data_IF_503807514388
#
_entry.id   IF_503807514388
#
_cell.length_a   1.000
_cell.length_b   1.000
_cell.length_c   1.000
_cell.angle_alpha   90.00
_cell.angle_beta   90.00
_cell.angle_gamma   90.00
#
_symmetry.space_group_name_H-M   'P 1'
#
loop_
_entity.id
_entity.type
_entity.pdbx_description
1 polymer ?
#
# COMPACT_ATOMS: atom_id res chain seq x y z
N UNK A 1 16.40 9.16 6.54
CA UNK A 1 16.60 9.80 8.54
C UNK A 1 17.95 9.72 8.28
N UNK A 2 18.85 10.64 8.93
CA UNK A 2 20.07 10.57 9.77
C UNK A 2 20.10 10.25 11.12
N UNK A 3 20.50 8.87 11.16
CA UNK A 3 20.25 8.87 12.45
C UNK A 3 21.79 8.93 13.53
N UNK A 4 22.57 9.21 12.95
CA UNK A 4 23.68 10.16 14.22
C UNK A 4 23.60 11.40 14.93
N UNK A 5 22.24 12.04 13.64
CA UNK A 5 21.87 13.62 14.02
C UNK A 5 20.83 13.07 15.08
N UNK A 6 19.81 12.55 15.00
CA UNK A 6 18.96 12.09 16.07
C UNK A 6 19.28 11.82 17.52
N UNK A 7 20.76 10.81 17.45
CA UNK A 7 21.39 10.79 18.61
C UNK A 7 21.85 11.67 19.01
N UNK A 8 22.65 12.61 18.27
CA UNK A 8 23.16 14.10 19.09
C UNK A 8 21.85 15.12 19.38
N UNK A 9 20.99 14.83 19.16
CA UNK A 9 19.76 15.88 19.30
C UNK A 9 19.21 15.35 20.59
N UNK A 10 19.28 13.67 20.71
CA UNK A 10 18.41 12.93 21.63
C UNK A 10 19.57 12.82 23.27
N UNK A 11 21.09 13.68 22.91
CA UNK A 11 21.80 13.73 23.99
C UNK A 11 22.45 12.65 24.02
N UNK A 12 22.58 11.82 23.07
CA UNK A 12 23.73 10.94 22.97
C UNK A 12 25.33 11.26 22.48
N UNK A 13 26.14 11.02 23.10
CA UNK A 13 27.77 11.48 22.47
C UNK A 13 27.86 10.30 21.36
N UNK A 14 28.27 10.69 20.32
CA UNK A 14 28.98 9.40 19.35
C UNK A 14 29.80 9.41 19.16
N UNK A 15 30.83 8.18 19.01
CA UNK A 15 32.25 7.91 19.32
C UNK A 15 32.26 7.44 17.92
N UNK A 16 33.39 7.65 16.81
CA UNK A 16 33.65 6.56 15.90
C UNK A 16 34.91 6.13 16.41
N UNK A 17 34.07 4.84 16.23
CA UNK A 17 34.50 3.65 16.85
C UNK A 17 36.31 3.00 15.88
N UNK A 18 35.63 2.56 15.38
CA UNK A 18 36.39 1.59 13.70
C UNK A 18 35.90 1.98 12.63
N UNK A 19 36.98 1.77 11.77
CA UNK A 19 36.65 1.50 10.46
C UNK A 19 37.46 -0.08 10.01
N UNK A 20 36.46 -1.25 9.75
CA UNK A 20 36.45 -2.54 9.58
C UNK A 20 36.59 -3.09 8.28
N UNK A 21 37.44 -2.71 7.17
CA UNK A 21 36.79 -2.57 5.77
C UNK A 21 36.49 -1.70 5.18
N UNK A 22 35.47 -1.45 4.57
CA UNK A 22 34.57 -0.69 3.91
C UNK A 22 33.56 0.04 4.93
N UNK A 23 33.29 -0.85 6.22
CA UNK A 23 32.26 -0.39 7.48
C UNK A 23 32.87 0.45 8.02
N UNK A 24 32.50 1.43 7.91
CA UNK A 24 32.56 2.40 9.77
C UNK A 24 31.45 2.04 10.50
N UNK A 25 32.13 1.81 11.97
CA UNK A 25 31.28 1.35 13.18
C UNK A 25 31.68 2.51 14.00
N UNK A 26 29.95 3.33 14.78
CA UNK A 26 30.01 4.02 15.33
C UNK A 26 29.10 3.89 17.24
N UNK A 27 30.24 3.97 17.83
CA UNK A 27 29.24 3.24 19.28
C UNK A 27 28.93 5.06 19.88
N UNK A 28 27.41 4.64 20.25
CA UNK A 28 26.85 5.96 21.47
C UNK A 28 26.63 5.91 22.68
N UNK A 29 27.11 6.81 23.63
CA UNK A 29 26.92 6.67 25.23
C UNK A 29 26.10 7.90 25.70
N UNK A 30 25.45 7.61 26.57
CA UNK A 30 24.52 8.97 27.54
C UNK A 30 23.73 7.77 28.00
N UNK A 31 22.93 8.87 29.08
CA UNK A 31 22.16 8.70 30.45
C UNK A 31 21.01 7.86 29.73
N UNK A 32 20.03 7.01 30.18
CA UNK A 32 18.91 5.93 29.98
C UNK A 32 17.83 6.79 29.68
N UNK A 33 17.80 7.66 30.00
CA UNK A 33 16.87 9.02 29.99
C UNK A 33 17.01 9.89 28.16
N UNK A 34 18.17 9.85 27.74
CA UNK A 34 19.12 10.25 26.62
C UNK A 34 18.46 8.73 25.10
N UNK A 35 19.08 8.01 25.61
CA UNK A 35 18.26 6.64 25.23
C UNK A 35 16.64 6.50 24.79
N UNK A 36 15.99 6.57 25.44
CA UNK A 36 14.60 6.74 25.54
C UNK A 36 14.16 7.73 24.54
N UNK A 37 14.63 9.15 24.67
CA UNK A 37 14.51 10.15 23.63
C UNK A 37 14.98 9.88 22.85
N UNK A 38 15.89 8.75 22.16
CA UNK A 38 16.67 8.67 21.14
C UNK A 38 15.35 7.65 20.36
N UNK A 39 15.08 6.60 21.11
CA UNK A 39 14.05 5.56 20.24
C UNK A 39 12.67 5.85 20.49
N UNK A 40 12.20 7.02 20.81
CA UNK A 40 10.87 7.64 20.58
C UNK A 40 11.23 8.68 18.98
N UNK A 41 12.35 9.45 19.18
CA UNK A 41 12.59 10.20 17.81
C UNK A 41 13.11 9.19 16.57
N UNK A 42 13.54 8.21 16.93
CA UNK A 42 13.53 6.91 15.69
C UNK A 42 12.23 6.61 15.43
N UNK A 43 11.60 6.39 16.24
CA UNK A 43 10.23 5.56 16.03
C UNK A 43 9.27 6.77 15.24
N UNK A 44 9.18 7.75 15.84
CA UNK A 44 8.86 8.97 14.89
C UNK A 44 9.02 9.78 13.63
N UNK A 45 10.20 9.25 13.25
CA UNK A 45 11.08 9.05 12.15
C UNK A 45 10.28 8.04 11.32
N UNK A 46 10.60 7.35 11.73
CA UNK A 46 9.66 6.09 10.64
C UNK A 46 8.69 5.91 10.07
N UNK A 47 7.89 6.69 11.23
CA UNK A 47 6.99 6.90 10.89
C UNK A 47 5.88 7.74 10.18
N UNK A 48 6.87 8.90 9.99
CA UNK A 48 7.05 9.89 8.88
C UNK A 48 7.37 9.49 7.50
N UNK A 49 8.53 8.78 7.23
CA UNK A 49 9.29 8.72 6.36
C UNK A 49 7.85 6.83 5.40
N UNK A 50 7.26 6.33 6.08
CA UNK A 50 5.81 6.02 6.31
C UNK A 50 4.99 6.29 5.71
N UNK A 51 4.82 7.87 5.88
CA UNK A 51 3.70 8.32 5.52
C UNK A 51 3.95 9.11 4.08
N UNK A 52 4.77 9.52 4.02
CA UNK A 52 5.49 10.23 2.56
C UNK A 52 6.01 9.23 2.07
N UNK A 53 6.26 7.54 1.73
CA UNK A 53 6.08 7.13 0.50
C UNK A 53 4.94 6.81 0.26
N UNK A 54 3.75 6.66 0.93
CA UNK A 54 2.34 6.08 0.85
C UNK A 54 1.59 7.64 0.06
N UNK A 55 2.42 8.43 0.17
CA UNK A 55 1.94 9.70 -0.23
C UNK A 55 2.12 9.76 -1.67
N UNK A 56 3.67 9.41 -1.80
CA UNK A 56 4.18 9.31 -3.25
C UNK A 56 4.03 8.13 -4.19
N UNK A 57 3.34 7.11 -3.82
CA UNK A 57 2.68 5.98 -4.47
C UNK A 57 1.21 6.37 -4.48
N UNK A 58 0.61 7.58 -4.17
CA UNK A 58 -1.06 8.20 -4.56
C UNK A 58 -0.70 8.39 -5.95
N UNK A 59 -1.49 7.77 -6.33
CA UNK A 59 -1.41 8.58 -8.54
C UNK A 59 -2.08 9.47 -8.34
N UNK A 60 -0.94 10.44 -8.42
CA UNK A 60 -1.39 12.00 -8.37
C UNK A 60 -2.57 12.18 -9.45
N UNK A 61 -2.65 11.86 -9.98
CA UNK A 61 -3.73 12.12 -11.57
C UNK A 61 -4.88 11.37 -11.73
N UNK A 62 -5.24 10.48 -10.85
CA UNK A 62 -6.57 9.48 -11.56
C UNK A 62 -7.72 11.11 -12.04
N UNK A 63 -8.04 10.36 -13.49
CA UNK A 63 -8.84 11.95 -13.88
C UNK A 63 -10.31 11.34 -13.34
N UNK A 64 -11.42 11.79 -13.17
CA UNK A 64 -12.40 11.65 -12.69
C UNK A 64 -13.25 11.03 -14.00
N UNK A 65 -14.01 9.94 -13.07
CA UNK A 65 -14.69 9.10 -14.59
C UNK A 65 -15.86 9.53 -14.76
N UNK A 66 -15.74 10.68 -15.45
CA UNK A 66 -17.39 11.06 -16.24
C UNK A 66 -17.71 10.22 -17.08
N UNK A 67 -18.21 8.85 -16.72
CA UNK A 67 -19.21 8.41 -17.76
C UNK A 67 -20.46 8.56 -17.51
N UNK A 68 -20.79 9.98 -18.18
CA UNK A 68 -22.46 10.35 -17.79
C UNK A 68 -22.44 8.82 -19.25
N UNK A 69 -23.32 8.00 -19.23
CA UNK A 69 -23.77 7.11 -20.31
C UNK A 69 -25.19 7.98 -20.82
N UNK A 70 -24.64 9.17 -21.68
CA UNK A 70 -25.92 9.46 -22.83
C UNK A 70 -25.61 8.93 -23.82
N UNK A 71 -27.35 8.77 -23.93
CA UNK A 71 -27.95 7.93 -25.02
C UNK A 71 -27.37 8.31 -26.19
N UNK A 72 -27.44 7.58 -27.09
CA UNK A 72 -27.82 7.36 -28.40
C UNK A 72 -28.74 6.92 -29.07
N UNK A 73 -30.20 7.14 -28.99
CA UNK A 73 -31.25 7.26 -29.45
C UNK A 73 -31.07 6.24 -31.05
N UNK A 74 -30.81 5.10 -31.57
CA UNK A 74 -31.16 4.12 -32.96
C UNK A 74 -31.06 3.26 -32.57
N UNK A 75 -31.63 2.03 -32.61
CA UNK A 75 -33.01 1.56 -33.61
C UNK A 75 -34.01 1.33 -32.89
N UNK A 76 -35.20 1.21 -32.78
CA UNK A 76 -36.37 0.62 -32.67
C UNK A 76 -36.44 -0.20 -34.28
N UNK A 77 -36.26 -1.56 -34.40
CA UNK A 77 -36.44 -2.39 -34.80
C UNK A 77 -36.39 -3.75 -34.21
N UNK A 78 -37.24 -4.63 -34.44
CA UNK A 78 -38.14 -5.10 -34.33
C UNK A 78 -39.20 -5.88 -33.41
N UNK A 79 -40.43 -5.54 -33.27
CA UNK A 79 -40.96 -5.89 -31.79
C UNK A 79 -42.15 -7.06 -33.26
N UNK A 80 -42.28 -8.33 -32.93
CA UNK A 80 -43.14 -9.19 -33.09
C UNK A 80 -42.80 -10.67 -34.43
N UNK A 81 -42.43 -11.44 -34.28
CA UNK A 81 -43.15 -12.80 -34.62
C UNK A 81 -42.38 -13.55 -33.56
N UNK A 82 -43.52 -14.26 -33.22
CA UNK A 82 -43.78 -15.69 -32.95
C UNK A 82 -42.95 -16.38 -31.46
N UNK A 83 -43.57 -16.50 -30.19
CA UNK A 83 -44.45 -17.59 -30.07
C UNK A 83 -44.05 -18.90 -30.11
N UNK A 84 -44.10 -19.78 -29.48
CA UNK A 84 -44.31 -21.16 -29.33
C UNK A 84 -43.23 -22.06 -30.08
N UNK A 85 -42.25 -22.53 -29.30
CA UNK A 85 -41.48 -23.74 -29.74
C UNK A 85 -40.98 -24.23 -28.32
N UNK A 86 -41.99 -24.96 -27.15
CA UNK A 86 -41.69 -26.49 -26.92
C UNK A 86 -40.49 -26.28 -25.88
N UNK A 87 -40.78 -26.26 -24.08
CA UNK A 87 -41.11 -27.65 -23.47
C UNK A 87 -40.05 -28.76 -24.47
N UNK A 88 -38.99 -28.95 -23.63
CA UNK A 88 -38.30 -30.39 -23.74
C UNK A 88 -37.59 -30.10 -22.17
N UNK A 89 -37.28 -29.96 -21.31
CA UNK A 89 -36.94 -31.26 -20.61
C UNK A 89 -36.12 -30.89 -19.72
N UNK A 90 -36.08 -31.14 -18.49
CA UNK A 90 -35.83 -32.33 -17.45
C UNK A 90 -34.52 -32.65 -17.28
N UNK A 91 -34.56 -32.39 -15.51
CA UNK A 91 -33.46 -33.75 -15.10
C UNK A 91 -32.04 -33.23 -15.33
N UNK A 92 -30.97 -33.57 -13.68
CA UNK A 92 -31.17 -33.85 -12.60
C UNK A 92 -29.61 -34.10 -12.15
N UNK A 93 -29.20 -33.97 -11.00
CA UNK A 93 -27.91 -34.34 -9.85
C UNK A 93 -26.72 -34.86 -11.09
N UNK A 94 -25.86 -34.68 -10.69
CA UNK A 94 -24.80 -35.40 -11.13
C UNK A 94 -23.18 -35.42 -9.90
N UNK A 95 -23.12 -34.98 -8.79
CA UNK A 95 -22.33 -34.99 -7.75
C UNK A 95 -20.66 -35.93 -8.17
N UNK A 96 -19.84 -35.67 -7.56
CA UNK A 96 -18.68 -36.22 -7.39
C UNK A 96 -17.81 -36.97 -8.28
N UNK A 97 -16.52 -37.12 -7.68
CA UNK A 97 -15.21 -37.16 -7.19
C UNK A 97 -13.91 -37.16 -8.12
N UNK A 98 -13.01 -37.23 -7.33
CA UNK A 98 -11.53 -38.00 -7.30
C UNK A 98 -11.06 -38.83 -7.90
N UNK A 99 -10.48 -39.18 -8.30
CA UNK A 99 -9.21 -40.29 -8.01
C UNK A 99 -7.93 -39.36 -8.68
#
# INVERSE_FOLDING_TARGET
MDILDIATQAGLQVLLDARIGNETYHSVCGSLTALQRFADAVSAAARAESLEHARSDQPRNAPPHHRSPMRTARARRVARHRADAARAGSVDRGTRAST
#
